data_IF_523780105124
#
_entry.id   IF_523780105124
#
_cell.length_a   1.000
_cell.length_b   1.000
_cell.length_c   1.000
_cell.angle_alpha   90.00
_cell.angle_beta   90.00
_cell.angle_gamma   90.00
#
_symmetry.space_group_name_H-M   'P 1'
#
loop_
_entity.id
_entity.type
_entity.pdbx_description
1 polymer ?
#
# COMPACT_ATOMS: atom_id res chain seq x y z
N UNK A 1 44.32 24.52 42.62
CA UNK A 1 43.58 25.50 42.41
C UNK A 1 43.48 25.59 41.20
N UNK A 2 42.51 24.32 40.45
CA UNK A 2 42.25 24.20 39.43
C UNK A 2 41.16 23.41 39.15
N UNK A 3 39.87 23.98 38.75
CA UNK A 3 38.37 23.50 38.32
C UNK A 3 37.38 24.71 38.04
N UNK A 4 37.55 25.47 39.13
CA UNK A 4 36.53 26.22 39.19
C UNK A 4 36.39 27.75 37.51
N UNK A 5 37.79 27.90 37.15
CA UNK A 5 38.11 28.73 36.32
C UNK A 5 37.12 27.81 34.81
N UNK A 6 37.29 26.83 34.70
CA UNK A 6 36.71 26.01 33.50
C UNK A 6 35.69 26.01 33.15
N UNK A 7 34.26 26.33 34.08
CA UNK A 7 33.57 26.40 33.57
C UNK A 7 33.01 28.10 33.70
N UNK A 8 33.78 29.20 33.54
CA UNK A 8 33.63 30.15 32.54
C UNK A 8 33.61 30.72 31.46
N UNK A 9 34.53 29.52 30.57
CA UNK A 9 34.53 29.66 29.02
C UNK A 9 33.48 28.85 28.36
N UNK A 10 32.77 28.31 28.95
CA UNK A 10 31.68 27.00 28.29
C UNK A 10 30.34 27.42 27.94
N UNK A 11 30.01 28.18 26.93
CA UNK A 11 28.34 28.90 26.42
C UNK A 11 27.67 27.86 26.43
N UNK A 12 27.05 28.20 28.25
CA UNK A 12 26.28 27.09 28.37
C UNK A 12 25.11 28.03 27.90
N UNK A 13 24.51 26.69 26.51
CA UNK A 13 22.96 27.31 26.23
C UNK A 13 22.30 25.90 27.23
N UNK A 14 21.27 26.23 27.98
CA UNK A 14 20.04 25.61 27.70
C UNK A 14 19.58 25.15 26.90
N UNK A 15 19.25 23.89 26.10
CA UNK A 15 18.39 22.96 24.85
C UNK A 15 17.28 22.31 25.88
N UNK A 16 16.42 22.87 25.56
CA UNK A 16 14.98 22.03 25.75
C UNK A 16 15.25 20.65 24.09
N UNK A 17 16.28 19.74 24.62
CA UNK A 17 16.28 18.64 23.49
C UNK A 17 14.99 17.68 23.59
N UNK A 18 14.26 18.19 22.62
CA UNK A 18 13.29 17.27 22.00
C UNK A 18 11.87 16.86 22.88
N UNK A 19 10.47 17.38 21.96
CA UNK A 19 9.88 17.13 22.91
C UNK A 19 9.56 15.84 21.25
N UNK A 20 9.70 14.53 22.14
CA UNK A 20 9.44 13.51 20.81
C UNK A 20 7.95 12.53 21.57
N UNK A 21 7.50 12.95 20.21
CA UNK A 21 6.13 12.48 20.12
C UNK A 21 5.53 11.11 19.37
N UNK A 22 5.85 10.00 19.90
CA UNK A 22 5.40 9.13 19.07
C UNK A 22 3.80 8.54 18.88
N UNK A 23 3.71 7.86 17.47
CA UNK A 23 2.37 7.83 17.11
C UNK A 23 2.31 6.58 16.91
N UNK A 24 0.78 6.07 17.24
CA UNK A 24 0.56 4.35 17.14
C UNK A 24 0.98 4.16 15.63
N UNK A 25 1.61 3.34 15.51
CA UNK A 25 1.91 2.06 14.14
C UNK A 25 0.48 1.50 13.72
N UNK A 26 0.10 2.16 12.77
CA UNK A 26 -1.14 1.34 12.05
C UNK A 26 -0.13 -0.23 11.51
N UNK A 27 -0.82 -1.09 11.51
CA UNK A 27 -0.67 -2.44 11.31
C UNK A 27 -0.33 -2.55 9.74
N UNK A 28 1.26 -1.82 8.71
CA UNK A 28 1.03 -1.97 7.89
C UNK A 28 2.25 -3.15 7.57
N UNK A 29 1.84 -4.32 7.48
CA UNK A 29 2.60 -5.29 6.70
C UNK A 29 3.77 -5.87 7.23
N UNK A 30 3.57 -6.82 8.66
CA UNK A 30 4.67 -7.35 9.49
C UNK A 30 5.87 -7.37 7.93
N UNK A 31 7.28 -6.17 7.81
CA UNK A 31 8.24 -6.96 7.75
C UNK A 31 9.08 -6.95 8.71
N UNK A 32 9.68 -8.98 8.64
CA UNK A 32 10.37 -9.45 9.38
C UNK A 32 11.97 -9.26 9.06
N UNK A 33 12.70 -8.32 10.26
CA UNK A 33 13.82 -7.94 9.84
C UNK A 33 14.61 -9.72 10.12
N UNK A 34 14.90 -10.60 8.89
CA UNK A 34 16.13 -11.59 9.24
C UNK A 34 16.92 -11.03 10.34
N UNK A 35 17.47 -11.78 11.31
CA UNK A 35 18.73 -12.10 12.50
C UNK A 35 18.76 -13.44 12.18
N UNK A 36 19.86 -13.74 11.78
CA UNK A 36 20.76 -14.67 11.24
C UNK A 36 20.75 -15.35 12.60
N UNK A 37 20.53 -16.79 13.42
CA UNK A 37 21.08 -17.60 14.37
C UNK A 37 20.67 -18.91 14.08
N UNK A 38 21.31 -20.00 14.09
CA UNK A 38 20.84 -21.64 13.46
C UNK A 38 19.74 -22.54 13.76
N UNK A 39 19.67 -23.55 13.20
CA UNK A 39 18.48 -24.11 12.82
C UNK A 39 17.83 -24.87 13.75
N UNK A 40 16.90 -24.53 14.06
CA UNK A 40 16.16 -25.31 14.88
C UNK A 40 14.54 -25.60 14.37
N UNK A 41 14.36 -27.04 13.93
CA UNK A 41 13.54 -27.18 12.89
C UNK A 41 12.40 -27.16 13.73
N UNK A 42 11.70 -26.39 13.35
CA UNK A 42 9.85 -25.73 14.10
C UNK A 42 8.78 -26.53 12.93
N UNK A 43 7.52 -26.96 13.39
CA UNK A 43 6.90 -27.32 12.46
C UNK A 43 6.01 -26.12 11.70
N UNK A 44 6.07 -25.82 10.57
CA UNK A 44 4.97 -25.23 9.25
C UNK A 44 3.64 -24.78 9.38
N UNK A 45 3.57 -23.82 10.33
CA UNK A 45 2.34 -23.17 10.87
C UNK A 45 1.76 -22.49 9.27
N UNK A 46 0.74 -23.17 9.51
CA UNK A 46 -0.01 -22.45 8.17
C UNK A 46 -1.34 -21.74 8.92
N UNK A 47 -0.75 -20.91 7.97
CA UNK A 47 -1.96 -19.38 8.35
C UNK A 47 -3.17 -19.76 7.37
N UNK A 48 -3.62 -20.82 8.63
CA UNK A 48 -5.03 -21.43 8.17
C UNK A 48 -6.10 -20.04 9.17
N UNK A 49 -6.82 -19.05 8.53
CA UNK A 49 -7.48 -18.06 9.17
C UNK A 49 -9.14 -19.22 9.83
N UNK A 50 -8.87 -19.15 11.39
CA UNK A 50 -9.83 -20.00 12.15
C UNK A 50 -11.02 -19.64 11.40
N UNK A 51 -11.86 -19.62 9.86
CA UNK A 51 -13.17 -19.71 10.20
C UNK A 51 -13.69 -20.70 9.52
N UNK A 52 -14.85 -21.33 10.30
CA UNK A 52 -15.53 -22.92 9.76
C UNK A 52 -15.87 -22.86 8.14
N UNK A 53 -15.46 -23.81 7.51
CA UNK A 53 -15.17 -23.94 6.34
C UNK A 53 -16.66 -23.65 5.83
N UNK A 54 -17.92 -23.70 6.84
CA UNK A 54 -19.35 -23.58 6.30
C UNK A 54 -20.07 -22.24 6.17
N UNK A 55 -19.08 -21.84 6.88
CA UNK A 55 -18.91 -20.05 6.67
C UNK A 55 -18.51 -19.29 5.57
N UNK A 56 -17.47 -20.09 4.81
CA UNK A 56 -16.54 -19.37 3.49
C UNK A 56 -17.42 -20.16 2.88
N UNK A 57 -18.25 -18.72 1.69
CA UNK A 57 -18.87 -19.54 0.57
C UNK A 57 -18.01 -20.02 -0.22
N UNK A 58 -16.45 -18.90 -0.52
CA UNK A 58 -15.74 -18.87 -1.57
C UNK A 58 -15.25 -20.44 -1.39
N UNK A 59 -14.76 -21.06 -0.11
CA UNK A 59 -14.38 -22.13 -0.16
C UNK A 59 -15.30 -22.92 -0.95
N UNK A 60 -16.55 -23.40 -0.32
CA UNK A 60 -17.33 -24.05 -0.90
C UNK A 60 -17.84 -24.21 -2.39
N UNK A 61 -17.60 -22.64 -2.48
CA UNK A 61 -17.79 -22.99 -4.52
C UNK A 61 -16.46 -23.57 -5.25
N UNK A 62 -15.52 -23.30 -4.50
CA UNK A 62 -14.14 -23.67 -5.03
C UNK A 62 -13.90 -25.01 -4.97
N UNK A 63 -14.23 -25.62 -3.48
CA UNK A 63 -14.78 -27.17 -3.34
C UNK A 63 -15.51 -27.96 -4.64
N UNK A 64 -16.84 -27.28 -4.56
CA UNK A 64 -17.47 -28.30 -5.62
C UNK A 64 -17.34 -28.07 -6.89
N UNK A 65 -16.10 -26.45 -7.49
CA UNK A 65 -15.96 -26.70 -8.62
C UNK A 65 -14.38 -27.98 -8.82
N UNK A 66 -13.92 -28.21 -7.98
CA UNK A 66 -12.93 -29.08 -7.95
C UNK A 66 -13.39 -30.43 -7.83
N UNK A 67 -14.23 -30.97 -7.52
CA UNK A 67 -15.65 -32.26 -7.50
C UNK A 67 -15.77 -32.54 -9.05
N UNK A 68 -16.53 -31.53 -9.67
CA UNK A 68 -16.92 -31.29 -10.86
C UNK A 68 -15.73 -31.50 -12.01
N UNK A 69 -14.71 -30.86 -11.61
CA UNK A 69 -13.18 -31.42 -12.03
C UNK A 69 -13.00 -32.86 -11.92
N UNK A 70 -13.08 -33.26 -10.81
CA UNK A 70 -12.47 -34.70 -10.76
C UNK A 70 -13.42 -35.67 -11.03
N UNK A 71 -14.61 -35.16 -11.32
CA UNK A 71 -15.54 -36.24 -11.70
C UNK A 71 -15.25 -36.34 -13.43
N UNK A 72 -14.62 -35.27 -14.14
CA UNK A 72 -14.52 -35.23 -15.32
C UNK A 72 -13.52 -35.55 -15.81
N UNK A 73 -12.46 -35.44 -14.39
CA UNK A 73 -11.03 -36.42 -14.90
C UNK A 73 -11.06 -38.07 -14.53
N UNK A 74 -12.32 -38.13 -14.17
CA UNK A 74 -12.33 -39.99 -13.51
C UNK A 74 -13.00 -40.54 -15.20
N UNK A 75 -14.13 -39.13 -15.48
CA UNK A 75 -14.41 -40.14 -17.02
C UNK A 75 -13.50 -39.89 -17.88
N UNK A 76 -12.64 -39.05 -18.06
CA UNK A 76 -11.80 -38.89 -19.28
C UNK A 76 -10.68 -40.01 -18.98
N UNK A 77 -10.37 -41.01 -17.62
CA UNK A 77 -9.69 -41.44 -17.61
C UNK A 77 -10.23 -43.30 -18.06
N UNK A 78 -11.38 -42.60 -17.63
CA UNK A 78 -12.70 -44.44 -17.95
C UNK A 78 -12.99 -43.99 -19.46
N UNK A 79 -12.93 -43.32 -20.19
CA UNK A 79 -13.08 -43.79 -21.83
C UNK A 79 -11.81 -43.20 -22.58
N UNK A 80 -10.73 -42.92 -22.07
CA UNK A 80 -9.66 -42.89 -22.55
C UNK A 80 -9.32 -41.87 -23.37
N UNK A 81 -7.79 -42.16 -23.85
CA UNK A 81 -7.66 -40.84 -24.79
C UNK A 81 -7.23 -41.24 -26.02
N UNK A 82 -8.07 -40.07 -27.15
CA UNK A 82 -8.51 -40.20 -28.47
C UNK A 82 -6.89 -39.91 -29.27
N UNK A 83 -6.64 -40.67 -30.44
CA UNK A 83 -5.44 -40.66 -30.91
C UNK A 83 -4.85 -39.27 -32.18
N UNK A 84 -5.52 -38.29 -32.01
CA UNK A 84 -5.77 -36.81 -32.58
C UNK A 84 -5.69 -35.62 -31.44
N UNK A 85 -4.87 -35.52 -30.35
CA UNK A 85 -4.96 -34.33 -29.62
C UNK A 85 -4.33 -32.78 -29.50
N UNK A 86 -3.35 -32.93 -30.84
CA UNK A 86 -2.24 -31.63 -31.19
C UNK A 86 -3.22 -30.87 -31.67
N UNK A 87 -5.10 -30.79 -31.82
CA UNK A 87 -5.35 -29.52 -32.55
C UNK A 87 -5.94 -28.41 -31.81
N UNK A 88 -6.08 -27.29 -31.74
CA UNK A 88 -6.22 -26.71 -30.55
C UNK A 88 -8.10 -26.25 -30.69
N UNK A 89 -9.11 -26.34 -29.77
CA UNK A 89 -10.46 -26.90 -29.15
C UNK A 89 -10.85 -25.98 -30.01
N UNK A 90 -9.83 -24.21 -30.08
CA UNK A 90 -11.28 -22.68 -30.58
C UNK A 90 -11.28 -23.19 -31.94
N UNK A 91 -10.33 -23.52 -32.47
CA UNK A 91 -9.74 -23.44 -34.13
C UNK A 91 -11.05 -24.34 -35.11
N UNK A 92 -11.72 -25.07 -33.84
CA UNK A 92 -12.56 -26.24 -35.09
C UNK A 92 -13.81 -25.74 -35.72
N UNK A 93 -13.92 -24.95 -35.29
CA UNK A 93 -15.14 -23.70 -36.82
C UNK A 93 -14.89 -22.19 -36.81
N UNK A 94 -15.10 -22.10 -37.04
CA UNK A 94 -15.38 -20.62 -38.31
C UNK A 94 -16.08 -19.61 -38.18
N UNK A 95 -16.46 -19.85 -36.93
CA UNK A 95 -17.73 -19.02 -36.34
C UNK A 95 -17.12 -17.11 -35.94
N UNK A 96 -18.22 -15.69 -35.53
CA UNK A 96 -18.04 -15.26 -34.99
C UNK A 96 -17.66 -15.12 -33.83
N UNK A 97 -18.44 -15.91 -32.98
CA UNK A 97 -17.95 -16.38 -31.66
C UNK A 97 -16.84 -17.29 -31.44
N UNK A 98 -16.24 -17.82 -32.14
CA UNK A 98 -15.00 -18.51 -32.46
C UNK A 98 -13.57 -17.43 -32.45
N UNK A 99 -13.91 -16.38 -33.12
CA UNK A 99 -13.68 -15.46 -33.56
C UNK A 99 -12.92 -14.32 -32.10
N UNK A 100 -14.06 -14.21 -32.03
CA UNK A 100 -13.97 -13.50 -30.38
C UNK A 100 -13.71 -14.21 -29.32
N UNK A 101 -13.84 -15.59 -29.50
CA UNK A 101 -13.40 -16.26 -28.26
C UNK A 101 -11.71 -16.60 -28.30
N UNK A 102 -11.19 -16.61 -29.43
CA UNK A 102 -9.96 -16.67 -30.07
C UNK A 102 -9.15 -15.73 -29.48
N UNK A 103 -9.49 -14.22 -29.97
CA UNK A 103 -9.15 -13.05 -29.32
C UNK A 103 -9.15 -12.87 -28.35
N UNK A 104 -10.15 -12.95 -27.46
CA UNK A 104 -10.18 -12.94 -25.82
C UNK A 104 -9.04 -13.76 -25.31
N UNK A 105 -8.77 -14.95 -25.81
CA UNK A 105 -7.28 -15.94 -25.36
C UNK A 105 -6.35 -15.68 -25.31
N UNK A 106 -5.98 -14.65 -26.20
CA UNK A 106 -4.88 -13.93 -27.32
C UNK A 106 -4.63 -12.61 -25.89
N UNK A 107 -5.59 -11.98 -25.51
CA UNK A 107 -5.50 -10.87 -24.83
C UNK A 107 -5.11 -11.31 -23.53
N UNK A 108 -5.38 -12.58 -22.76
CA UNK A 108 -4.31 -12.97 -21.48
C UNK A 108 -3.58 -13.08 -21.40
N UNK A 109 -2.79 -12.30 -20.65
CA UNK A 109 -1.29 -11.93 -21.16
C UNK A 109 -0.96 -13.60 -20.01
N UNK A 110 0.46 -14.12 -20.78
CA UNK A 110 1.04 -15.66 -20.37
C UNK A 110 0.40 -16.65 -20.84
N UNK A 111 -0.76 -16.74 -21.00
CA UNK A 111 -1.46 -18.01 -21.18
C UNK A 111 -1.44 -18.43 -22.98
N UNK A 112 -1.00 -17.45 -23.74
CA UNK A 112 -0.75 -18.40 -25.05
C UNK A 112 0.74 -18.13 -25.19
N UNK A 113 1.88 -18.03 -24.49
CA UNK A 113 3.03 -18.27 -24.52
C UNK A 113 3.12 -19.56 -23.35
N UNK A 114 2.67 -19.84 -22.51
CA UNK A 114 2.80 -21.02 -21.80
C UNK A 114 2.15 -21.99 -22.19
N UNK A 115 1.02 -22.22 -23.61
CA UNK A 115 0.45 -23.40 -23.38
C UNK A 115 1.61 -23.23 -24.94
N UNK A 116 2.33 -22.16 -25.59
CA UNK A 116 2.89 -22.82 -26.98
C UNK A 116 4.55 -23.56 -25.87
N UNK A 117 4.60 -23.07 -25.31
CA UNK A 117 5.91 -23.88 -24.41
C UNK A 117 5.75 -25.19 -24.33
N UNK A 118 4.09 -25.33 -23.52
CA UNK A 118 4.10 -26.56 -22.96
C UNK A 118 3.41 -27.53 -24.04
N UNK A 119 3.08 -27.07 -25.30
CA UNK A 119 2.92 -27.75 -26.36
C UNK A 119 4.58 -28.61 -27.01
N UNK A 120 5.25 -27.49 -27.55
CA UNK A 120 6.42 -27.54 -27.46
C UNK A 120 7.22 -28.80 -26.97
N UNK A 121 7.37 -28.80 -25.62
CA UNK A 121 7.60 -29.54 -24.64
C UNK A 121 7.22 -30.95 -24.52
N UNK A 122 5.90 -31.01 -24.62
CA UNK A 122 5.28 -32.60 -24.70
C UNK A 122 4.84 -32.80 -26.05
N UNK A 123 5.54 -32.32 -27.30
CA UNK A 123 5.39 -32.77 -28.27
C UNK A 123 6.63 -33.21 -29.06
N UNK A 124 6.93 -34.32 -29.41
CA UNK A 124 8.05 -34.98 -30.30
C UNK A 124 7.90 -33.83 -31.61
N UNK A 125 8.78 -32.90 -31.61
CA UNK A 125 9.43 -32.20 -33.21
C UNK A 125 10.60 -31.85 -32.91
N UNK A 126 11.06 -31.56 -34.10
CA UNK A 126 11.97 -31.64 -34.73
C UNK A 126 12.67 -29.81 -35.15
N UNK A 127 11.51 -29.03 -34.38
CA UNK A 127 11.69 -27.76 -34.70
C UNK A 127 12.28 -27.10 -32.83
N UNK A 128 13.27 -26.09 -33.81
CA UNK A 128 13.53 -25.12 -32.50
C UNK A 128 12.65 -24.21 -31.78
N UNK A 129 12.74 -23.80 -30.57
CA UNK A 129 11.49 -22.92 -29.63
C UNK A 129 11.27 -22.08 -30.48
N UNK A 130 12.28 -21.54 -30.78
CA UNK A 130 11.96 -19.89 -31.58
C UNK A 130 11.08 -20.30 -33.17
N UNK A 131 11.42 -21.45 -34.03
CA UNK A 131 10.76 -21.70 -35.14
C UNK A 131 9.47 -22.27 -34.53
N UNK A 132 9.06 -22.69 -33.81
CA UNK A 132 7.55 -23.30 -32.92
C UNK A 132 6.74 -21.88 -32.62
N UNK A 133 7.29 -21.10 -32.10
CA UNK A 133 6.31 -20.00 -31.67
C UNK A 133 6.08 -18.96 -32.95
N UNK A 134 7.53 -18.94 -34.12
CA UNK A 134 6.56 -18.73 -35.02
C UNK A 134 5.74 -18.98 -36.42
N UNK A 135 5.62 -20.18 -36.40
CA UNK A 135 4.73 -21.33 -36.96
C UNK A 135 3.10 -21.16 -36.08
N UNK A 136 3.20 -20.93 -34.84
CA UNK A 136 2.04 -20.96 -33.87
C UNK A 136 1.84 -19.62 -33.97
N UNK A 137 2.50 -18.65 -34.18
CA UNK A 137 1.94 -17.05 -34.59
C UNK A 137 1.74 -16.63 -35.62
N UNK A 138 1.81 -17.24 -36.86
CA UNK A 138 1.58 -17.65 -38.48
C UNK A 138 0.54 -18.09 -38.08
N UNK A 139 -0.03 -19.34 -37.45
CA UNK A 139 -0.88 -20.07 -37.32
C UNK A 139 -1.79 -19.18 -36.83
N UNK A 140 -1.80 -18.26 -35.61
CA UNK A 140 -3.15 -17.34 -35.70
C UNK A 140 -3.52 -16.42 -36.14
N UNK A 141 -2.55 -15.91 -36.77
CA UNK A 141 -2.84 -14.72 -38.11
C UNK A 141 -3.54 -15.50 -39.10
N UNK A 142 -3.50 -16.39 -39.32
CA UNK A 142 -4.34 -17.05 -40.64
C UNK A 142 -5.24 -17.56 -40.20
N UNK A 143 -5.57 -17.95 -38.98
CA UNK A 143 -6.61 -18.66 -38.27
C UNK A 143 -8.13 -17.15 -38.33
N UNK A 144 -7.57 -15.87 -37.77
CA UNK A 144 -8.49 -14.69 -37.77
C UNK A 144 -8.53 -14.32 -39.36
N UNK A 145 -7.99 -14.18 -40.17
CA UNK A 145 -7.98 -13.97 -41.34
C UNK A 145 -9.11 -14.95 -42.22
N UNK A 146 -8.96 -16.23 -42.19
CA UNK A 146 -9.92 -17.20 -42.56
C UNK A 146 -11.08 -16.82 -41.74
N UNK A 147 -11.32 -17.41 -40.22
CA UNK A 147 -12.73 -16.24 -39.98
C UNK A 147 -13.07 -14.91 -40.54
N UNK A 148 -12.35 -13.98 -40.60
CA UNK A 148 -13.14 -12.87 -41.06
C UNK A 148 -13.84 -12.73 -42.38
N UNK A 149 -12.52 -13.98 -43.09
CA UNK A 149 -13.19 -13.83 -44.82
C UNK A 149 -14.27 -14.75 -45.16
N UNK A 150 -14.34 -15.82 -43.80
CA UNK A 150 -16.05 -16.45 -44.17
C UNK A 150 -17.46 -15.87 -43.87
N UNK A 151 -16.85 -14.84 -42.97
CA UNK A 151 -17.62 -14.04 -42.00
C UNK A 151 -18.49 -13.03 -43.30
N UNK A 152 -17.38 -12.38 -44.32
CA UNK A 152 -17.97 -11.77 -45.51
C UNK A 152 -18.56 -12.31 -46.27
N UNK A 153 -18.32 -13.99 -46.61
CA UNK A 153 -18.86 -14.55 -47.07
C UNK A 153 -20.47 -14.78 -46.95
N UNK A 154 -20.34 -15.46 -45.62
CA UNK A 154 -21.77 -15.31 -44.62
C UNK A 154 -22.60 -14.33 -44.70
N UNK A 155 -22.07 -12.97 -45.27
CA UNK A 155 -22.59 -11.83 -44.99
C UNK A 155 -22.45 -10.32 -45.99
N UNK A 156 -22.80 -11.02 -47.25
CA UNK A 156 -21.81 -10.50 -48.24
C UNK A 156 -22.67 -8.82 -48.34
N UNK A 157 -21.51 -8.26 -48.54
CA UNK A 157 -22.38 -6.71 -48.33
C UNK A 157 -21.88 -5.92 -49.74
N UNK A 158 -22.94 -5.53 -49.96
CA UNK A 158 -22.75 -4.96 -51.78
C UNK A 158 -21.75 -3.61 -51.88
N UNK A 159 -21.13 -3.85 -52.95
CA UNK A 159 -20.21 -3.11 -53.66
C UNK A 159 -20.97 -1.48 -53.78
N UNK A 160 -20.07 -0.59 -53.43
CA UNK A 160 -20.26 0.97 -53.61
C UNK A 160 -21.57 1.38 -52.57
N UNK A 161 -22.14 0.36 -52.22
CA UNK A 161 -23.59 1.00 -51.29
C UNK A 161 -22.72 1.76 -49.93
N UNK A 162 -23.75 2.87 -49.02
CA UNK A 162 -23.26 3.48 -47.81
C UNK A 162 -23.48 2.26 -46.97
N UNK A 163 -22.41 1.83 -45.78
CA UNK A 163 -22.54 1.60 -44.74
C UNK A 163 -23.65 2.11 -43.70
N UNK A 164 -24.34 1.07 -43.41
CA UNK A 164 -25.32 1.04 -41.69
C UNK A 164 -24.87 1.97 -40.94
N UNK A 165 -25.79 3.22 -40.81
CA UNK A 165 -25.15 4.72 -39.64
C UNK A 165 -24.92 4.07 -38.45
N UNK A 166 -26.22 3.03 -38.43
CA UNK A 166 -25.49 2.72 -36.69
C UNK A 166 -24.52 1.90 -36.60
N UNK A 167 -23.94 1.12 -37.66
CA UNK A 167 -22.40 0.63 -37.00
C UNK A 167 -21.31 1.30 -37.09
N UNK A 168 -21.22 2.95 -38.17
CA UNK A 168 -20.85 3.44 -37.78
C UNK A 168 -20.40 3.99 -36.39
N UNK A 169 -21.22 4.74 -36.04
CA UNK A 169 -21.76 5.38 -35.21
C UNK A 169 -21.93 4.67 -33.46
N UNK A 170 -22.38 3.48 -33.80
CA UNK A 170 -22.15 3.05 -32.05
C UNK A 170 -20.59 2.25 -32.42
N UNK A 171 -19.66 1.35 -32.97
CA UNK A 171 -18.27 1.14 -33.00
C UNK A 171 -17.47 2.50 -32.91
N UNK A 172 -17.74 3.49 -33.42
CA UNK A 172 -16.43 4.77 -33.20
C UNK A 172 -17.12 5.58 -31.64
N UNK A 173 -18.43 5.09 -31.91
CA UNK A 173 -18.85 5.73 -30.05
C UNK A 173 -18.16 5.09 -29.18
N UNK A 174 -18.36 4.41 -29.36
CA UNK A 174 -17.78 3.07 -28.26
C UNK A 174 -16.35 3.42 -28.09
N UNK A 175 -15.20 3.56 -29.10
CA UNK A 175 -13.83 4.14 -29.00
C UNK A 175 -13.88 5.11 -27.96
N UNK A 176 -14.87 6.37 -28.72
CA UNK A 176 -14.38 7.81 -28.24
C UNK A 176 -14.83 7.70 -26.40
N UNK A 177 -16.37 6.60 -26.00
CA UNK A 177 -16.22 6.34 -24.81
C UNK A 177 -15.62 5.79 -23.70
N UNK A 178 -14.83 4.93 -24.51
CA UNK A 178 -13.33 3.84 -23.91
C UNK A 178 -12.28 5.21 -23.78
N UNK A 179 -12.37 5.90 -24.91
CA UNK A 179 -11.30 7.06 -24.62
C UNK A 179 -11.23 7.99 -23.37
N UNK A 180 -12.63 8.43 -23.24
CA UNK A 180 -13.12 9.41 -22.37
C UNK A 180 -12.92 8.57 -20.77
N UNK A 181 -13.53 7.83 -20.77
CA UNK A 181 -12.82 6.58 -19.33
C UNK A 181 -11.80 6.78 -19.00
N UNK A 182 -10.65 6.50 -19.72
CA UNK A 182 -9.33 5.96 -19.73
C UNK A 182 -8.67 7.37 -19.26
N UNK A 183 -9.32 8.59 -19.34
CA UNK A 183 -8.75 9.67 -19.46
C UNK A 183 -9.62 10.18 -17.92
N UNK A 184 -10.45 9.86 -17.61
CA UNK A 184 -11.24 10.66 -16.51
C UNK A 184 -11.56 9.63 -15.53
N UNK A 185 -11.58 7.91 -15.44
CA UNK A 185 -11.16 7.29 -14.61
C UNK A 185 -10.08 7.47 -13.32
N UNK A 186 -8.70 7.33 -14.00
CA UNK A 186 -7.77 8.22 -12.89
C UNK A 186 -8.54 9.32 -12.11
N UNK A 187 -8.39 10.37 -12.95
CA UNK A 187 -8.89 11.56 -11.82
C UNK A 187 -10.23 11.34 -11.05
N UNK A 188 -11.35 10.32 -11.46
CA UNK A 188 -12.28 9.81 -10.51
C UNK A 188 -11.55 9.17 -9.03
N UNK A 189 -10.95 8.46 -9.65
CA UNK A 189 -10.44 7.24 -8.73
C UNK A 189 -9.37 8.35 -7.78
N UNK A 190 -8.69 9.15 -8.30
CA UNK A 190 -8.13 9.99 -7.06
C UNK A 190 -8.65 10.72 -6.23
N UNK A 191 -10.11 10.76 -6.69
CA UNK A 191 -10.83 11.78 -5.95
C UNK A 191 -11.71 10.91 -4.78
N UNK A 192 -11.74 9.90 -5.67
CA UNK A 192 -12.43 9.06 -4.39
C UNK A 192 -11.31 8.14 -3.07
N UNK A 193 -10.39 7.75 -3.46
CA UNK A 193 -9.00 7.49 -2.63
C UNK A 193 -9.07 8.72 -1.18
N UNK A 194 -8.84 10.37 -1.63
CA UNK A 194 -8.79 10.92 -1.15
C UNK A 194 -10.28 11.28 0.31
N UNK A 195 -11.26 10.72 -0.39
CA UNK A 195 -12.34 10.83 0.43
C UNK A 195 -12.50 10.00 1.78
N UNK A 196 -11.90 8.82 2.36
CA UNK A 196 -11.24 7.89 3.24
C UNK A 196 -11.41 9.04 4.56
N UNK A 197 -12.23 9.31 5.05
CA UNK A 197 -12.27 9.76 6.42
C UNK A 197 -11.02 10.00 7.01
N UNK A 198 -10.08 10.88 7.48
CA UNK A 198 -9.08 10.54 8.82
C UNK A 198 -9.34 10.38 9.79
N UNK A 199 -8.48 9.32 9.74
CA UNK A 199 -7.99 8.21 11.47
C UNK A 199 -7.93 9.35 12.37
N UNK A 200 -8.45 9.73 13.25
CA UNK A 200 -7.89 10.47 14.23
C UNK A 200 -6.80 9.74 14.87
N UNK A 201 -5.24 10.55 14.49
CA UNK A 201 -3.83 9.72 15.60
C UNK A 201 -3.79 10.33 16.39
N UNK A 202 -4.01 9.87 17.75
CA UNK A 202 -3.72 9.80 18.90
C UNK A 202 -2.11 9.80 19.64
N UNK A 203 -1.48 10.69 19.64
CA UNK A 203 0.41 10.03 20.52
C UNK A 203 0.09 9.09 21.34
N UNK A 204 0.58 7.73 21.22
CA UNK A 204 1.02 7.03 22.37
C UNK A 204 2.03 7.43 23.62
N UNK A 205 3.00 8.25 23.38
CA UNK A 205 4.10 8.38 23.56
C UNK A 205 4.47 9.73 23.44
N UNK A 206 4.57 10.73 24.76
CA UNK A 206 5.27 11.91 24.45
C UNK A 206 6.62 11.86 25.41
N UNK A 207 7.82 11.52 25.12
CA UNK A 207 9.19 12.63 25.86
C UNK A 207 10.03 13.35 25.50
N UNK A 208 10.11 14.00 26.61
CA UNK A 208 10.90 15.81 26.84
C UNK A 208 12.53 15.59 27.44
N UNK A 209 13.23 15.57 26.87
CA UNK A 209 14.67 16.02 27.67
C UNK A 209 14.88 16.94 27.42
N UNK A 210 15.85 17.74 28.30
CA UNK A 210 16.46 18.94 29.03
C UNK A 210 18.31 18.26 28.96
N UNK A 211 18.42 19.11 27.99
CA UNK A 211 20.25 18.93 28.26
C UNK A 211 20.57 20.52 28.21
N UNK A 212 22.21 20.46 29.20
CA UNK A 212 22.45 21.67 29.05
C UNK A 212 24.11 21.60 27.95
N UNK A 213 24.27 22.17 27.03
CA UNK A 213 24.76 21.79 25.96
C UNK A 213 25.32 20.12 25.44
N UNK A 214 26.21 19.82 25.15
CA UNK A 214 26.35 18.86 24.37
C UNK A 214 26.98 17.26 25.89
N UNK A 215 26.29 18.03 26.88
CA UNK A 215 26.57 17.24 28.45
C UNK A 215 25.35 16.06 28.45
N UNK A 216 25.15 14.87 29.28
CA UNK A 216 24.33 13.91 29.17
C UNK A 216 22.65 14.66 29.99
N UNK A 217 21.34 14.17 29.31
CA UNK A 217 20.57 15.04 29.62
C UNK A 217 20.07 14.77 31.15
N UNK A 218 20.43 16.02 31.80
CA UNK A 218 19.69 16.36 33.02
C UNK A 218 18.65 15.94 33.83
N UNK A 219 17.50 15.72 32.39
CA UNK A 219 16.22 15.88 32.62
C UNK A 219 15.37 15.22 31.72
N UNK A 220 14.91 13.58 31.76
CA UNK A 220 14.41 13.31 31.04
C UNK A 220 12.82 12.30 31.39
N UNK A 221 11.88 12.75 30.37
CA UNK A 221 10.67 12.27 30.79
C UNK A 221 9.60 11.70 30.21
N UNK A 222 8.74 10.65 30.17
CA UNK A 222 8.31 10.01 28.87
C UNK A 222 6.54 9.98 29.85
N UNK A 223 5.93 10.59 28.73
CA UNK A 223 4.16 10.45 29.10
C UNK A 223 3.32 9.45 28.77
N UNK A 224 2.94 8.32 29.12
CA UNK A 224 2.51 7.30 28.35
C UNK A 224 0.78 7.42 28.43
N UNK A 225 -0.20 6.93 27.79
CA UNK A 225 -1.52 6.81 27.47
C UNK A 225 -2.36 7.03 28.82
N UNK A 226 -1.76 7.21 29.94
CA UNK A 226 -2.61 7.21 31.22
C UNK A 226 -2.44 8.82 31.70
N UNK A 227 -1.46 8.93 31.43
CA UNK A 227 -0.80 10.09 31.61
C UNK A 227 -1.40 11.80 31.00
N UNK A 228 -1.77 11.35 29.08
CA UNK A 228 -1.99 11.50 28.70
C UNK A 228 -3.72 12.16 28.16
N UNK A 229 -4.12 13.10 28.88
CA UNK A 229 -5.57 13.49 29.27
C UNK A 229 -5.91 14.06 27.74
N UNK A 230 -7.25 13.36 27.10
CA UNK A 230 -8.03 13.94 26.07
C UNK A 230 -8.77 15.17 26.79
N UNK A 231 -8.42 16.59 25.90
CA UNK A 231 -9.29 17.43 26.24
C UNK A 231 -11.12 17.52 25.95
N UNK A 232 -11.89 17.30 26.85
CA UNK A 232 -12.98 17.75 27.00
C UNK A 232 -13.64 18.45 26.10
N UNK A 233 -15.23 18.50 25.55
CA UNK A 233 -15.35 19.14 24.45
C UNK A 233 -15.55 20.36 25.40
N UNK A 234 -15.99 20.80 26.51
CA UNK A 234 -16.30 21.90 26.98
C UNK A 234 -15.39 22.50 27.62
N UNK A 235 -14.10 21.99 28.14
CA UNK A 235 -12.63 22.81 28.12
C UNK A 235 -12.23 22.77 26.96
N UNK A 236 -12.03 22.60 25.47
CA UNK A 236 -11.87 22.32 24.27
C UNK A 236 -12.73 24.21 23.89
N UNK A 237 -13.21 23.95 24.12
CA UNK A 237 -14.47 25.52 24.06
C UNK A 237 -13.52 26.63 24.26
N UNK A 238 -13.79 26.60 25.73
CA UNK A 238 -13.03 27.80 26.77
C UNK A 238 -11.38 27.87 25.91
N UNK A 239 -10.91 26.86 25.87
CA UNK A 239 -9.06 26.70 25.29
C UNK A 239 -9.61 27.65 23.67
N UNK A 240 -10.22 27.54 23.20
CA UNK A 240 -10.64 28.09 21.74
C UNK A 240 -10.93 29.47 22.09
N UNK A 241 -11.54 30.12 23.19
CA UNK A 241 -11.89 31.07 23.24
C UNK A 241 -10.66 32.06 24.12
N UNK A 242 -10.02 31.35 24.65
CA UNK A 242 -8.28 31.88 25.35
C UNK A 242 -7.91 32.69 24.02
N UNK A 243 -7.81 31.90 23.63
CA UNK A 243 -6.60 32.38 21.93
C UNK A 243 -7.64 33.18 20.65
N UNK A 244 -9.13 33.63 20.88
CA UNK A 244 -9.99 34.47 19.88
C UNK A 244 -9.40 36.12 19.78
N UNK A 245 -8.81 36.06 20.40
CA UNK A 245 -7.82 37.47 20.73
C UNK A 245 -6.17 37.68 19.55
N UNK A 246 -5.59 36.74 19.03
CA UNK A 246 -4.65 36.48 18.16
C UNK A 246 -5.27 35.90 16.90
N UNK A 247 -4.87 36.40 15.90
CA UNK A 247 -4.90 36.18 14.66
C UNK A 247 -4.36 35.16 14.29
N UNK A 248 -3.21 35.25 14.43
CA UNK A 248 -2.63 33.84 14.36
C UNK A 248 -2.54 32.77 14.97
N UNK A 249 -3.29 32.49 15.95
CA UNK A 249 -3.75 31.73 16.63
C UNK A 249 -5.01 31.04 16.39
N UNK A 250 -6.28 32.01 15.95
CA UNK A 250 -6.68 31.63 14.79
C UNK A 250 -6.64 30.32 13.54
N UNK A 251 -6.05 30.86 13.04
CA UNK A 251 -5.22 30.69 11.82
C UNK A 251 -4.91 28.60 12.07
N UNK A 252 -3.88 28.91 12.82
CA UNK A 252 -3.03 27.79 13.61
C UNK A 252 -4.48 26.70 14.58
N UNK A 253 -5.71 26.87 14.87
CA UNK A 253 -6.26 26.40 15.27
C UNK A 253 -7.36 25.79 14.18
N UNK A 254 -7.89 26.80 13.22
CA UNK A 254 -8.46 25.78 11.99
C UNK A 254 -7.93 24.99 11.18
N UNK A 255 -6.28 25.04 11.03
CA UNK A 255 -5.87 24.16 10.50
C UNK A 255 -5.39 22.92 11.48
N UNK A 256 -5.28 22.84 12.78
CA UNK A 256 -5.04 22.00 13.73
C UNK A 256 -6.59 21.38 13.90
N UNK A 257 -7.88 21.77 13.56
CA UNK A 257 -9.46 21.55 13.62
C UNK A 257 -9.17 20.56 12.33
N UNK A 258 -9.12 21.13 11.21
CA UNK A 258 -9.21 20.26 9.95
C UNK A 258 -8.10 19.06 9.82
N UNK A 259 -6.75 19.02 10.11
CA UNK A 259 -5.74 18.44 10.63
C UNK A 259 -6.77 16.82 11.03
N UNK A 260 -7.29 17.65 12.61
CA UNK A 260 -8.26 16.61 13.32
C UNK A 260 -9.19 15.29 12.56
N UNK A 261 -9.53 16.31 11.34
CA UNK A 261 -10.12 15.38 10.26
C UNK A 261 -9.53 15.04 9.14
N UNK A 262 -8.53 14.88 8.80
CA UNK A 262 -7.16 14.71 7.49
C UNK A 262 -6.55 14.12 8.03
N UNK A 263 -5.87 13.25 8.66
CA UNK A 263 -5.16 12.65 9.80
C UNK A 263 -4.95 11.40 8.37
N UNK A 264 -4.42 11.26 7.34
CA UNK A 264 -4.38 10.37 6.42
C UNK A 264 -2.78 10.23 6.90
N UNK A 265 -2.63 9.12 7.44
CA UNK A 265 -1.25 8.62 7.09
C UNK A 265 -0.37 9.50 7.16
N UNK A 266 0.15 10.12 8.67
CA UNK A 266 1.29 10.70 9.01
C UNK A 266 2.50 9.67 8.73
N UNK A 267 3.53 9.91 7.40
CA UNK A 267 4.51 8.78 7.37
C UNK A 267 6.23 9.27 8.06
N UNK A 268 5.81 10.16 9.17
CA UNK A 268 6.59 10.50 10.40
C UNK A 268 6.05 10.02 11.64
N UNK A 269 6.56 8.88 12.22
CA UNK A 269 6.70 7.97 13.47
C UNK A 269 6.65 8.82 14.44
N UNK A 270 7.83 9.82 14.23
CA UNK A 270 8.56 10.44 15.52
C UNK A 270 8.76 12.41 14.83
N UNK A 271 8.15 12.66 15.55
CA UNK A 271 8.13 14.01 15.06
C UNK A 271 8.72 15.16 16.70
N UNK A 272 10.23 15.47 16.47
CA UNK A 272 10.83 15.84 17.24
C UNK A 272 11.19 17.69 16.98
N UNK A 273 11.06 18.18 17.87
CA UNK A 273 11.62 20.09 18.03
C UNK A 273 12.36 19.92 18.39
N UNK A 274 13.77 20.57 18.38
CA UNK A 274 14.39 21.06 19.90
C UNK A 274 14.52 22.80 19.72
N UNK A 275 14.48 23.28 20.95
CA UNK A 275 14.64 24.51 21.25
C UNK A 275 16.05 25.17 21.88
N UNK A 276 16.74 25.86 21.68
CA UNK A 276 18.14 26.13 22.25
C UNK A 276 18.32 27.77 22.53
N UNK A 277 18.47 27.93 23.88
CA UNK A 277 18.20 28.96 24.22
C UNK A 277 19.39 29.33 25.02
N UNK A 278 20.17 30.68 25.04
CA UNK A 278 21.22 31.22 25.90
C UNK A 278 20.86 31.26 27.22
N UNK A 279 21.66 30.92 28.20
CA UNK A 279 21.73 31.28 29.42
C UNK A 279 21.75 32.90 29.91
N UNK A 280 21.72 33.20 31.03
CA UNK A 280 22.27 34.20 31.80
C UNK A 280 23.28 34.21 32.31
N UNK A 281 23.93 34.52 32.87
CA UNK A 281 25.26 34.81 33.78
C UNK A 281 25.17 34.22 34.75
N UNK A 282 23.88 34.88 35.76
CA UNK A 282 23.76 34.89 37.02
C UNK A 282 22.96 33.38 37.01
N UNK A 283 22.05 33.00 36.12
CA UNK A 283 21.78 31.58 36.29
C UNK A 283 22.78 30.40 35.85
N UNK A 284 23.57 30.41 35.21
CA UNK A 284 25.04 29.92 34.89
C UNK A 284 25.80 29.47 36.03
N UNK A 285 25.78 30.34 37.39
CA UNK A 285 26.66 30.52 38.09
C UNK A 285 26.12 29.84 39.48
N UNK A 286 24.90 30.15 39.56
CA UNK A 286 23.70 29.46 40.78
C UNK A 286 24.07 27.53 39.82
N UNK A 287 23.76 27.18 38.76
CA UNK A 287 23.71 26.03 38.26
C UNK A 287 25.20 25.65 38.52
N UNK A 288 26.13 26.21 38.35
CA UNK A 288 27.69 25.95 38.34
C UNK A 288 28.04 25.47 39.93
N UNK A 289 27.24 26.38 40.91
CA UNK A 289 27.44 26.30 42.05
C UNK A 289 26.72 24.65 43.17
N UNK A 290 25.54 24.44 41.96
CA UNK A 290 24.29 23.92 42.65
C UNK A 290 25.25 22.27 42.05
N UNK A 291 25.72 21.99 40.92
CA UNK A 291 26.44 21.17 40.81
C UNK A 291 28.04 21.02 41.81
N UNK A 292 28.79 21.74 41.32
CA UNK A 292 29.91 21.60 42.29
C UNK A 292 29.35 21.17 43.55
N UNK A 293 28.30 21.60 44.27
CA UNK A 293 28.35 20.58 45.35
C UNK A 293 28.64 21.08 47.42
N UNK A 294 29.45 22.35 47.22
CA UNK A 294 30.02 22.78 47.94
C UNK A 294 29.70 23.66 49.24
N UNK A 295 28.26 23.76 49.56
CA UNK A 295 27.94 24.26 50.40
C UNK A 295 26.84 23.61 50.72
N UNK A 296 27.14 22.79 52.08
CA UNK A 296 26.01 22.29 53.38
C UNK A 296 25.69 23.73 54.05
N UNK A 297 24.68 24.33 53.49
CA UNK A 297 24.38 25.28 54.44
C UNK A 297 23.22 24.66 55.64
N UNK A 298 23.77 24.36 56.37
CA UNK A 298 23.16 23.49 57.52
C UNK A 298 21.71 24.17 57.28
N UNK A 299 20.09 24.38 57.46
CA UNK A 299 18.92 24.44 57.61
C UNK A 299 18.65 24.69 58.81
N UNK A 300 19.07 26.04 59.79
CA UNK A 300 18.41 26.36 60.69
C UNK A 300 16.99 27.38 60.21
N UNK A 301 16.38 26.64 60.16
CA UNK A 301 14.88 27.30 60.44
C UNK A 301 14.60 26.70 61.61
N UNK A 302 13.69 27.89 62.87
CA UNK A 302 12.93 27.41 63.94
C UNK A 302 11.51 26.80 63.57
#
# INVERSE_FOLDING_TARGET
RGSSDSLKSINLAASVESVHVTFPEQPGAIRRKRSCSSPQVSPRSSFSSNRKFSQNLVAQLWYFVKCVYFGLSAYQIRCGYPTRVLGNFLTKSYNYVNLFLFQGFRLVPFLTELRAVMDWVWTDTTLSLSSWICVEDIYAHIFILKCWRESEKRYPQPRGQKKKKAVKYGMGGMIIVLLICIVWFPLLFMSLIKSVAGVINQPLDVSVTITLGGYQPIFTMSAQQSQLKVMDNTKYGTFLKSFATNTVSKCVQNSMKTAKNMTLGAKAEIATDKLSFPLANETRNSIAKMIAGNDTESSNTP
#
